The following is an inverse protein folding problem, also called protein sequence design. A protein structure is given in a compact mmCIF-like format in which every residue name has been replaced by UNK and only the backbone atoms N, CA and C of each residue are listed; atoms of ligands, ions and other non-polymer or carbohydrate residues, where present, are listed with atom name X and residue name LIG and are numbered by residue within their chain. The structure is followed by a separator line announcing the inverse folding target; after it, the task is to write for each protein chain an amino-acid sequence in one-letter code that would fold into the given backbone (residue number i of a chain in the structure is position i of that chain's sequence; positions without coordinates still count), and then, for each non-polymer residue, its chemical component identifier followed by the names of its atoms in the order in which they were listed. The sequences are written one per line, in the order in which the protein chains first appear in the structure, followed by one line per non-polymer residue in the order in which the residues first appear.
data_IF_652058789533
#
_entry.id   IF_652058789533
#
_cell.length_a   1.000
_cell.length_b   1.000
_cell.length_c   1.000
_cell.angle_alpha   90.00
_cell.angle_beta   90.00
_cell.angle_gamma   90.00
#
_symmetry.space_group_name_H-M   'P 1'
#
loop_
_entity.id
_entity.type
_entity.pdbx_description
1 polymer ?
#
# COMPACT_ATOMS: atom_id res chain seq x y z
N UNK A 1 -2.11 14.02 -6.36
CA UNK A 1 -2.25 12.56 -6.67
C UNK A 1 -1.23 11.92 -5.21
N UNK A 2 -1.54 11.08 -4.62
CA UNK A 2 -0.91 10.37 -3.76
C UNK A 2 0.24 9.38 -4.09
N UNK A 3 0.77 8.53 -3.79
CA UNK A 3 1.92 7.34 -3.83
C UNK A 3 1.39 7.07 -2.13
N UNK A 4 1.74 5.33 -2.02
CA UNK A 4 2.14 5.23 -0.77
C UNK A 4 2.47 3.66 -0.96
N UNK A 5 3.55 3.33 -0.10
CA UNK A 5 3.69 1.94 -0.32
C UNK A 5 3.99 1.20 1.44
N UNK A 6 3.67 -0.38 1.44
CA UNK A 6 3.44 -0.61 2.71
C UNK A 6 4.31 -1.97 3.08
N UNK A 7 4.84 -2.13 4.28
CA UNK A 7 5.46 -3.35 4.87
C UNK A 7 4.50 -3.85 5.77
N UNK A 8 4.54 -5.35 5.37
CA UNK A 8 3.60 -6.08 6.38
C UNK A 8 4.37 -7.14 7.29
N UNK A 9 4.06 -7.20 8.58
CA UNK A 9 4.76 -8.22 9.17
C UNK A 9 3.64 -9.83 9.30
N UNK A 10 4.63 -10.97 9.83
CA UNK A 10 3.82 -12.18 9.30
C UNK A 10 3.80 -12.89 10.73
N UNK A 11 3.77 -12.08 11.85
CA UNK A 11 4.25 -12.47 13.26
C UNK A 11 3.54 -13.27 14.01
N UNK A 12 2.13 -13.39 13.36
CA UNK A 12 0.58 -13.86 13.62
C UNK A 12 0.47 -15.04 12.67
N UNK A 13 -0.14 -16.33 13.51
CA UNK A 13 -1.45 -16.87 12.68
C UNK A 13 -2.95 -16.45 12.87
N UNK A 14 -3.49 -16.12 11.57
CA UNK A 14 -4.97 -16.52 11.72
C UNK A 14 -5.93 -17.75 12.26
N UNK A 15 -6.79 -17.50 12.98
CA UNK A 15 -7.42 -18.44 13.79
C UNK A 15 -8.82 -18.46 13.70
N UNK A 16 -9.51 -19.50 14.05
CA UNK A 16 -10.93 -19.09 14.30
C UNK A 16 -10.80 -19.48 15.78
N UNK A 17 -12.24 -19.42 16.16
CA UNK A 17 -12.40 -19.24 17.33
C UNK A 17 -12.06 -20.87 18.33
N UNK A 18 -11.66 -21.54 17.87
CA UNK A 18 -11.57 -23.02 18.65
C UNK A 18 -10.25 -22.80 17.93
N UNK A 19 -9.83 -21.92 17.37
CA UNK A 19 -8.04 -21.87 17.43
C UNK A 19 -7.97 -23.05 15.91
N UNK A 20 -6.65 -23.19 15.80
CA UNK A 20 -5.99 -23.83 14.50
C UNK A 20 -6.24 -25.40 14.95
N UNK A 21 -6.70 -26.33 14.21
CA UNK A 21 -6.38 -27.81 14.20
C UNK A 21 -6.04 -28.39 13.08
N UNK A 22 -4.77 -28.40 12.67
CA UNK A 22 -4.27 -29.01 10.94
C UNK A 22 -4.89 -30.62 11.08
N UNK A 23 -5.18 -31.15 10.13
CA UNK A 23 -5.31 -32.43 10.01
C UNK A 23 -4.41 -33.30 10.03
N UNK A 24 -4.46 -34.36 11.02
CA UNK A 24 -3.37 -35.06 11.37
C UNK A 24 -3.29 -36.25 10.36
N UNK A 25 -4.46 -36.49 9.54
CA UNK A 25 -4.06 -37.78 8.81
C UNK A 25 -4.33 -37.45 7.12
N UNK A 26 -3.42 -37.52 6.79
CA UNK A 26 -3.28 -37.41 5.03
C UNK A 26 -4.01 -38.70 4.18
N UNK A 27 -4.81 -37.71 2.96
CA UNK A 27 -5.59 -38.25 2.19
C UNK A 27 -4.57 -39.69 1.54
N UNK A 28 -5.01 -40.48 0.99
CA UNK A 28 -4.54 -41.68 0.10
C UNK A 28 -3.49 -40.82 -0.76
N UNK A 29 -4.09 -39.96 -1.52
CA UNK A 29 -3.44 -39.28 -2.65
C UNK A 29 -2.23 -38.39 -1.86
N UNK A 30 -2.17 -38.14 -0.92
CA UNK A 30 -1.46 -37.27 -0.04
C UNK A 30 -0.19 -37.83 0.83
N UNK A 31 -0.10 -39.08 1.35
CA UNK A 31 0.12 -39.92 1.98
C UNK A 31 1.72 -39.51 1.71
N UNK A 32 2.10 -39.92 1.05
CA UNK A 32 3.78 -40.24 0.10
C UNK A 32 4.24 -38.52 -0.43
N UNK A 33 3.13 -37.83 -0.59
CA UNK A 33 3.61 -36.12 -1.01
C UNK A 33 4.48 -35.38 -0.05
N UNK A 34 5.40 -34.72 0.01
CA UNK A 34 5.73 -33.44 0.73
C UNK A 34 4.86 -32.87 0.67
N UNK A 35 4.10 -31.82 -0.43
CA UNK A 35 2.83 -31.08 0.12
C UNK A 35 1.33 -31.64 0.38
N UNK A 36 0.49 -31.37 1.01
CA UNK A 36 -0.62 -31.52 1.43
C UNK A 36 -2.28 -31.12 0.60
N UNK A 37 -3.08 -31.90 -0.10
CA UNK A 37 -3.97 -31.34 -1.21
C UNK A 37 -4.98 -30.21 -0.46
N UNK A 38 -5.46 -29.13 -0.93
CA UNK A 38 -6.41 -28.28 -0.37
C UNK A 38 -7.72 -28.69 0.84
N UNK A 39 -7.66 -30.55 0.84
CA UNK A 39 -8.72 -30.66 1.71
C UNK A 39 -7.76 -31.31 2.89
N UNK A 40 -7.01 -31.51 2.86
CA UNK A 40 -6.06 -32.08 4.30
C UNK A 40 -5.48 -30.73 4.45
N UNK A 41 -5.35 -29.58 3.82
CA UNK A 41 -4.91 -28.21 4.25
C UNK A 41 -5.84 -27.54 5.57
N UNK A 42 -7.05 -27.97 5.28
CA UNK A 42 -8.44 -26.93 5.92
C UNK A 42 -8.24 -27.62 7.17
N UNK A 43 -8.38 -26.41 8.23
CA UNK A 43 -8.81 -26.58 9.60
C UNK A 43 -10.00 -27.16 10.09
N UNK A 44 -9.77 -28.49 10.85
CA UNK A 44 -10.63 -29.67 11.35
C UNK A 44 -11.72 -28.83 11.86
N UNK A 45 -11.49 -27.68 12.67
CA UNK A 45 -12.37 -27.03 13.58
C UNK A 45 -13.57 -25.71 12.71
N UNK A 46 -13.13 -25.61 11.63
CA UNK A 46 -13.77 -24.40 10.82
C UNK A 46 -13.74 -24.69 9.46
N UNK A 47 -13.14 -25.64 8.71
CA UNK A 47 -12.78 -26.10 7.13
C UNK A 47 -12.44 -25.76 6.53
N UNK A 48 -11.61 -24.56 6.98
CA UNK A 48 -10.96 -23.11 6.52
C UNK A 48 -9.48 -23.27 6.30
N UNK A 49 -9.11 -22.85 4.81
CA UNK A 49 -7.68 -23.36 4.48
C UNK A 49 -6.78 -22.00 4.90
N UNK A 50 -7.45 -20.83 5.47
CA UNK A 50 -6.87 -19.78 6.12
C UNK A 50 -6.25 -19.45 7.15
N UNK A 51 -7.54 -20.80 7.87
CA UNK A 51 -7.18 -20.93 9.34
C UNK A 51 -5.71 -21.70 9.44
N UNK A 52 -4.49 -21.09 10.72
CA UNK A 52 -3.06 -21.26 10.62
C UNK A 52 -2.46 -20.92 9.12
N UNK A 53 -2.73 -19.67 9.11
CA UNK A 53 -2.12 -19.26 7.96
C UNK A 53 -1.77 -18.40 8.34
N UNK A 54 -0.52 -17.38 7.57
CA UNK A 54 0.25 -15.92 8.39
C UNK A 54 -0.33 -14.89 7.98
N UNK A 55 -0.92 -14.50 8.74
CA UNK A 55 -1.62 -13.11 9.22
C UNK A 55 -0.59 -11.63 8.59
N UNK A 56 -0.71 -11.14 6.97
CA UNK A 56 -0.50 -9.86 6.93
C UNK A 56 -0.68 -8.88 7.51
N UNK A 57 -0.21 -8.46 8.79
CA UNK A 57 -0.17 -7.22 9.00
C UNK A 57 0.38 -5.82 8.86
N UNK A 58 -0.29 -4.88 8.10
CA UNK A 58 0.43 -3.80 7.92
C UNK A 58 0.89 -3.03 8.90
N UNK A 59 2.31 -2.90 9.14
CA UNK A 59 3.11 -2.32 10.34
C UNK A 59 3.64 -0.82 10.17
N UNK A 60 3.37 -1.00 8.69
CA UNK A 60 4.88 0.32 8.15
C UNK A 60 4.08 0.93 6.55
N UNK A 61 3.55 1.95 6.40
CA UNK A 61 2.73 2.96 5.32
C UNK A 61 3.49 3.95 5.27
N UNK A 62 4.46 3.86 3.90
CA UNK A 62 5.03 5.48 3.30
C UNK A 62 3.94 6.35 2.50
N UNK A 63 3.55 7.74 3.02
CA UNK A 63 2.68 7.88 1.73
C UNK A 63 3.84 9.43 1.27
N UNK A 64 3.19 9.14 0.02
CA UNK A 64 4.06 10.49 -0.41
C UNK A 64 3.00 11.60 -1.30
N UNK A 65 3.02 12.57 -1.59
CA UNK A 65 2.00 13.23 -2.36
C UNK A 65 2.32 14.01 -3.56
N UNK A 66 2.07 14.33 -4.58
CA UNK A 66 2.45 14.89 -5.79
C UNK A 66 1.56 15.84 -6.63
N UNK A 67 1.74 17.08 -6.94
CA UNK A 67 0.90 17.78 -7.72
C UNK A 67 1.66 18.45 -8.75
N UNK A 68 0.71 19.10 -9.87
CA UNK A 68 1.48 19.57 -11.01
C UNK A 68 2.85 20.83 -10.66
N UNK A 69 2.83 21.29 -9.41
CA UNK A 69 3.57 22.27 -9.12
C UNK A 69 4.98 21.66 -8.25
N UNK A 70 5.01 20.73 -7.99
CA UNK A 70 5.89 19.69 -7.33
C UNK A 70 6.62 18.21 -7.55
N UNK A 71 5.58 17.80 -8.48
CA UNK A 71 6.16 16.51 -9.76
C UNK A 71 7.33 16.16 -9.57
N UNK A 72 8.07 17.20 -10.59
CA UNK A 72 9.15 17.42 -10.83
C UNK A 72 10.06 17.57 -9.78
N UNK A 73 9.85 18.19 -8.98
CA UNK A 73 11.00 17.99 -7.20
C UNK A 73 11.07 17.06 -6.65
N UNK A 74 12.12 16.76 -6.22
CA UNK A 74 12.80 15.38 -5.52
C UNK A 74 12.06 15.73 -3.88
N UNK A 75 12.27 15.14 -3.54
CA UNK A 75 11.29 15.31 -1.82
C UNK A 75 12.23 15.30 -1.19
N UNK A 76 13.86 14.72 -1.03
CA UNK A 76 15.14 15.50 -0.22
C UNK A 76 15.27 16.67 -0.29
N UNK A 77 14.95 17.68 -1.53
CA UNK A 77 15.46 19.06 -1.62
C UNK A 77 14.38 19.57 -1.08
N UNK A 78 12.81 19.53 -1.67
CA UNK A 78 11.83 20.24 -1.38
C UNK A 78 10.76 19.34 -0.72
N UNK A 79 10.45 19.18 0.24
CA UNK A 79 10.00 18.37 1.28
C UNK A 79 8.46 18.71 1.39
N UNK A 80 8.48 20.03 0.74
CA UNK A 80 7.56 20.76 1.39
C UNK A 80 6.28 21.24 0.14
N UNK A 81 5.45 21.55 0.03
CA UNK A 81 4.51 21.82 -1.00
C UNK A 81 3.40 23.16 -0.79
N UNK A 82 3.03 24.02 -1.22
CA UNK A 82 2.41 24.69 -0.92
C UNK A 82 0.55 24.18 -1.33
N UNK A 83 0.44 23.76 -2.45
CA UNK A 83 -0.37 23.28 -3.21
C UNK A 83 -1.16 21.92 -2.89
N UNK A 84 0.22 21.11 -2.49
CA UNK A 84 0.27 19.27 -2.12
C UNK A 84 0.05 19.26 -0.48
N UNK A 85 0.72 18.11 -0.13
CA UNK A 85 1.25 17.84 1.43
C UNK A 85 0.12 17.23 2.23
N UNK A 86 1.02 17.03 3.17
CA UNK A 86 -0.13 16.78 4.50
C UNK A 86 -0.23 18.02 5.19
N UNK A 87 -1.73 18.25 5.39
CA UNK A 87 -2.40 19.66 6.23
C UNK A 87 -2.98 19.24 7.68
N UNK A 88 -3.22 20.16 8.62
CA UNK A 88 -4.02 20.38 10.06
C UNK A 88 -4.88 20.57 9.46
N UNK A 89 -6.54 20.79 10.66
CA UNK A 89 -7.59 21.22 10.01
C UNK A 89 -7.56 22.91 10.21
N UNK A 90 -5.98 23.50 10.52
CA UNK A 90 -6.31 25.04 10.47
C UNK A 90 -6.12 25.44 9.39
N UNK A 91 -5.15 24.68 8.54
CA UNK A 91 -4.70 25.35 6.79
C UNK A 91 -5.28 24.20 5.65
N UNK A 92 -5.99 23.39 6.14
CA UNK A 92 -6.68 22.29 4.97
C UNK A 92 -7.61 22.59 4.24
N UNK A 93 -8.15 23.72 4.76
CA UNK A 93 -9.35 24.36 4.10
C UNK A 93 -9.26 25.21 2.86
N UNK A 94 -10.14 24.59 1.50
CA UNK A 94 -10.31 25.30 0.42
C UNK A 94 -10.83 25.81 0.35
N UNK A 95 -10.98 26.47 -0.83
CA UNK A 95 -11.66 27.53 -1.73
C UNK A 95 -11.44 26.74 -3.16
N UNK A 96 -12.85 26.27 -3.39
CA UNK A 96 -12.86 25.21 -4.74
C UNK A 96 -11.65 24.10 -5.32
N UNK A 97 -10.50 24.25 -5.63
CA UNK A 97 -9.14 23.41 -5.23
C UNK A 97 -7.97 24.16 -5.39
N UNK A 98 -8.01 24.78 -4.19
CA UNK A 98 -6.70 25.90 -3.63
C UNK A 98 -7.14 25.70 -2.22
N UNK A 99 -6.07 25.69 -1.42
CA UNK A 99 -5.95 25.95 0.03
C UNK A 99 -5.68 26.89 0.34
N UNK A 100 -6.99 27.87 1.08
CA UNK A 100 -7.23 29.13 1.34
C UNK A 100 -6.05 30.02 2.66
N UNK A 101 -5.17 28.89 2.71
CA UNK A 101 -3.94 28.89 3.90
C UNK A 101 -2.87 28.59 3.32
N UNK A 102 -1.61 29.43 3.51
CA UNK A 102 -0.57 28.29 3.35
C UNK A 102 0.05 27.47 4.55
N UNK A 103 0.86 26.70 4.69
CA UNK A 103 0.90 25.49 5.21
C UNK A 103 1.48 25.95 6.90
N UNK A 104 1.11 25.32 7.58
CA UNK A 104 1.71 25.90 9.00
C UNK A 104 3.42 25.37 8.82
N UNK A 105 4.39 26.46 9.07
CA UNK A 105 5.35 26.53 8.84
C UNK A 105 6.51 25.57 9.12
N UNK A 106 5.90 24.50 10.16
CA UNK A 106 6.84 23.70 11.14
C UNK A 106 6.45 22.20 10.96
N UNK A 107 4.83 22.44 10.50
CA UNK A 107 3.93 21.15 10.69
C UNK A 107 2.98 20.88 9.76
N UNK A 108 3.19 21.71 8.14
CA UNK A 108 2.28 20.88 7.47
C UNK A 108 2.85 21.34 5.98
N UNK A 109 2.58 21.05 5.12
CA UNK A 109 3.24 21.10 3.50
C UNK A 109 3.77 19.88 3.06
N UNK A 110 4.33 19.15 4.08
CA UNK A 110 5.32 18.14 3.56
C UNK A 110 4.31 17.03 2.81
N UNK A 111 5.07 16.58 1.63
CA UNK A 111 4.90 15.81 0.65
C UNK A 111 4.51 14.14 1.27
N UNK A 112 5.80 13.63 1.82
CA UNK A 112 5.71 12.33 2.75
C UNK A 112 5.19 12.25 3.98
N UNK A 113 5.00 11.18 4.31
CA UNK A 113 4.58 11.25 5.88
C UNK A 113 4.44 9.48 5.88
N UNK A 114 5.12 9.07 7.24
CA UNK A 114 5.03 7.60 7.60
C UNK A 114 4.49 7.50 8.67
N UNK A 115 3.44 6.19 8.22
CA UNK A 115 2.32 5.62 9.60
C UNK A 115 3.12 4.09 9.99
N UNK A 116 3.34 4.15 11.02
CA UNK A 116 3.73 2.84 11.59
C UNK A 116 2.97 2.67 13.12
N UNK A 117 3.14 1.21 13.22
CA UNK A 117 2.49 0.11 14.42
C UNK A 117 1.49 -0.04 14.27
N UNK A 118 0.62 -0.57 14.97
CA UNK A 118 -0.78 -1.06 15.08
C UNK A 118 -1.56 -0.67 14.15
N UNK A 119 -1.48 0.83 14.85
CA UNK A 119 -2.63 1.48 13.99
C UNK A 119 -2.44 2.02 12.77
N UNK A 120 -1.08 1.91 11.73
CA UNK A 120 -0.68 2.41 10.56
C UNK A 120 -1.83 2.42 9.87
N UNK A 121 -2.59 1.54 9.55
CA UNK A 121 -3.36 0.91 8.56
C UNK A 121 -4.70 2.31 8.56
N UNK A 122 -5.28 2.25 10.17
CA UNK A 122 -6.63 3.17 10.48
C UNK A 122 -5.67 4.68 10.73
N UNK A 123 -4.58 5.05 10.49
CA UNK A 123 -3.90 6.64 10.37
C UNK A 123 -3.81 6.88 9.33
N UNK A 124 -3.47 6.06 8.49
CA UNK A 124 -3.51 6.15 6.89
C UNK A 124 -4.66 5.99 6.05
N UNK A 125 -5.27 5.22 6.45
CA UNK A 125 -6.80 5.16 5.40
C UNK A 125 -8.02 6.49 6.05
N UNK A 126 -7.96 6.76 7.11
CA UNK A 126 -8.35 8.33 7.80
C UNK A 126 -8.11 9.07 7.07
N UNK A 127 -6.63 9.63 7.04
CA UNK A 127 -5.79 10.50 6.51
C UNK A 127 -6.31 10.32 4.89
N UNK A 128 -5.81 9.18 4.06
CA UNK A 128 -6.42 9.05 2.70
C UNK A 128 -7.84 9.52 2.34
N UNK A 129 -8.83 8.97 3.10
CA UNK A 129 -10.27 9.33 2.64
C UNK A 129 -10.78 10.25 3.56
N UNK A 130 -10.06 11.31 3.21
CA UNK A 130 -10.71 12.73 4.06
C UNK A 130 -11.00 13.53 3.04
N UNK A 131 -11.60 14.75 3.40
CA UNK A 131 -12.30 15.43 2.67
C UNK A 131 -10.76 16.57 2.19
N UNK A 132 -9.74 16.41 2.49
CA UNK A 132 -8.57 17.25 2.11
C UNK A 132 -7.94 16.39 0.79
N UNK A 133 -8.46 15.12 0.46
CA UNK A 133 -8.03 14.27 -0.66
C UNK A 133 -9.28 14.33 -2.10
N UNK A 134 -9.97 15.17 -1.65
CA UNK A 134 -11.08 14.68 -2.72
C UNK A 134 -10.70 15.15 -3.96
N UNK A 135 -11.08 14.55 -4.72
CA UNK A 135 -10.44 14.48 -6.22
C UNK A 135 -9.39 13.71 -6.54
N UNK A 136 -8.26 13.28 -5.49
CA UNK A 136 -7.52 12.42 -5.63
C UNK A 136 -7.48 11.21 -6.03
N UNK A 137 -5.89 10.64 -6.63
CA UNK A 137 -5.72 9.51 -7.58
C UNK A 137 -4.60 8.80 -6.65
N UNK A 138 -5.10 8.00 -5.80
CA UNK A 138 -4.11 6.86 -4.87
C UNK A 138 -3.61 6.04 -6.00
N UNK A 139 -2.31 6.32 -5.77
CA UNK A 139 -1.20 4.99 -6.21
C UNK A 139 -0.69 4.14 -5.45
N UNK A 140 -0.98 2.80 -5.47
CA UNK A 140 -0.19 1.54 -4.63
C UNK A 140 1.16 1.33 -5.93
N UNK A 141 1.78 0.37 -5.67
CA UNK A 141 2.64 -0.43 -6.38
C UNK A 141 2.90 -1.54 -5.80
N UNK A 142 2.15 -2.43 -6.63
CA UNK A 142 1.44 -3.97 -7.02
C UNK A 142 0.47 -3.71 -5.80
N UNK A 143 -0.37 -3.08 -5.64
CA UNK A 143 -1.54 -3.16 -4.82
C UNK A 143 -2.21 -4.18 -5.50
N UNK A 144 -2.35 -4.44 -6.32
CA UNK A 144 -3.25 -5.45 -6.87
C UNK A 144 -3.74 -7.12 -6.37
N UNK A 145 -2.15 -7.36 -5.71
CA UNK A 145 -1.62 -8.31 -5.33
C UNK A 145 -1.65 -8.37 -3.74
N UNK A 146 -1.94 -7.08 -3.02
CA UNK A 146 -1.95 -7.26 -1.73
C UNK A 146 -2.30 -5.57 -1.39
N UNK A 147 -1.47 -4.85 -1.31
CA UNK A 147 -1.89 -3.55 -0.58
C UNK A 147 -3.60 -2.79 -0.64
N UNK A 148 -3.89 -3.12 -1.85
CA UNK A 148 -5.81 -2.56 -2.41
C UNK A 148 -6.46 -3.08 -0.86
N UNK A 149 -6.09 -4.44 -0.36
CA UNK A 149 -6.91 -5.01 0.47
C UNK A 149 -7.26 -4.83 1.95
N UNK A 150 -6.07 -4.03 2.63
CA UNK A 150 -6.45 -3.44 3.39
C UNK A 150 -7.28 -2.37 3.53
N UNK A 151 -7.03 -1.23 2.01
CA UNK A 151 -7.99 -0.21 1.95
C UNK A 151 -9.32 -0.70 1.65
N UNK A 152 -9.54 -1.81 1.09
CA UNK A 152 -11.18 -1.88 0.97
C UNK A 152 -11.92 -2.76 2.13
N UNK A 153 -10.99 -3.47 3.47
CA UNK A 153 -11.21 -3.76 4.59
C UNK A 153 -11.50 -3.07 5.22
N UNK A 154 -10.46 -1.58 5.00
CA UNK A 154 -10.72 -0.56 6.49
C UNK A 154 -12.10 0.28 5.63
N UNK A 155 -12.43 0.04 4.29
CA UNK A 155 -13.56 0.96 4.01
C UNK A 155 -15.12 0.29 4.46
N UNK A 156 -14.94 -1.27 4.28
CA UNK A 156 -16.18 -2.05 4.36
C UNK A 156 -16.22 -2.37 6.22
N UNK A 157 -15.45 -2.07 7.06
CA UNK A 157 -15.51 -1.43 8.30
C UNK A 157 -16.50 -0.32 9.02
N UNK A 158 -15.57 0.50 7.91
CA UNK A 158 -16.02 2.11 8.51
C UNK A 158 -17.55 2.09 7.68
N UNK A 159 -18.15 1.09 6.82
CA UNK A 159 -19.17 1.79 6.20
C UNK A 159 -19.18 2.66 5.08
N UNK A 160 -17.87 2.65 4.38
CA UNK A 160 -17.86 2.95 3.14
C UNK A 160 -18.06 2.43 2.39
N UNK A 161 -18.73 1.93 1.15
CA UNK A 161 -18.60 0.96 0.04
C UNK A 161 -18.36 1.61 -1.27
N UNK A 162 -16.88 1.16 -1.46
CA UNK A 162 -16.69 1.60 -2.86
C UNK A 162 -16.75 0.65 -4.18
N UNK A 163 -16.90 1.17 -5.00
CA UNK A 163 -17.15 0.36 -6.33
C UNK A 163 -15.51 -0.30 -6.79
N UNK A 164 -15.86 -1.33 -6.97
CA UNK A 164 -14.76 -2.01 -7.44
C UNK A 164 -14.48 -2.64 -8.47
N UNK A 165 -13.19 -2.69 -9.18
CA UNK A 165 -13.54 -4.17 -10.82
C UNK A 165 -11.81 -4.74 -10.59
N UNK A 166 -12.82 -5.96 -10.43
CA UNK A 166 -11.94 -7.34 -10.03
C UNK A 166 -11.30 -7.60 -11.15
N UNK A 167 -9.87 -8.89 -11.37
CA UNK A 167 -9.83 -9.68 -12.31
C UNK A 167 -8.76 -11.28 -11.71
N UNK A 168 -10.11 -11.60 -11.69
CA UNK A 168 -10.10 -12.89 -10.89
C UNK A 168 -9.79 -12.07 -9.53
N UNK A 169 -9.24 -12.67 -8.20
CA UNK A 169 -8.73 -12.46 -7.21
C UNK A 169 -8.47 -10.92 -7.08
N UNK A 170 -7.86 -10.44 -8.19
CA UNK A 170 -7.02 -9.29 -8.11
C UNK A 170 -8.18 -7.75 -7.73
N UNK A 171 -7.37 -6.85 -6.94
CA UNK A 171 -8.27 -5.46 -7.22
C UNK A 171 -7.10 -5.03 -8.43
N UNK A 172 -8.28 -4.44 -9.26
CA UNK A 172 -7.69 -3.65 -10.55
C UNK A 172 -7.83 -1.93 -10.27
N UNK A 173 -9.17 -2.12 -9.57
CA UNK A 173 -9.44 -0.37 -9.71
C UNK A 173 -10.08 -0.02 -8.53
N UNK A 174 -10.60 0.77 -8.00
CA UNK A 174 -11.64 0.89 -6.84
C UNK A 174 -11.52 2.53 -7.10
N UNK A 175 -13.05 2.93 -6.53
CA UNK A 175 -13.53 4.32 -6.59
C UNK A 175 -14.11 4.56 -5.53
N UNK A 176 -14.11 5.40 -4.78
CA UNK A 176 -15.08 6.04 -3.59
C UNK A 176 -15.80 7.28 -3.67
N UNK A 177 -17.23 6.75 -4.41
CA UNK A 177 -18.39 7.87 -5.14
C UNK A 177 -18.84 8.18 -4.12
N UNK A 178 -18.78 8.89 -3.10
CA UNK A 178 -19.52 9.49 -1.92
C UNK A 178 -19.20 10.83 -1.92
N UNK A 179 -18.82 11.98 -2.46
CA UNK A 179 -18.12 13.16 -2.10
C UNK A 179 -17.10 13.40 -2.24
N UNK A 180 -15.62 12.57 -1.83
CA UNK A 180 -14.64 12.23 -2.19
C UNK A 180 -14.22 12.08 -3.60
N UNK A 181 -14.88 11.67 -4.33
CA UNK A 181 -14.66 10.78 -5.46
C UNK A 181 -13.40 10.87 -5.71
N UNK A 182 -12.14 9.94 -4.71
CA UNK A 182 -11.22 9.52 -5.08
C UNK A 182 -11.33 7.80 -5.76
N UNK A 183 -10.09 7.84 -6.42
CA UNK A 183 -9.56 6.63 -7.27
C UNK A 183 -8.39 5.85 -6.63
N UNK A 184 -8.72 4.86 -6.44
CA UNK A 184 -7.03 4.04 -5.92
C UNK A 184 -7.07 3.22 -7.46
N UNK A 185 -5.42 2.85 -7.89
CA UNK A 185 -5.36 2.08 -9.00
C UNK A 185 -3.92 1.09 -8.30
N UNK A 186 -3.26 0.65 -8.91
CA UNK A 186 -2.01 -0.20 -8.87
C UNK A 186 -1.63 0.47 -10.00
N UNK A 187 -0.53 1.36 -10.16
CA UNK A 187 0.68 1.21 -11.10
C UNK A 187 1.61 0.15 -12.27
N UNK A 188 1.58 -1.25 -11.45
CA UNK A 188 1.92 -2.65 -12.31
C UNK A 188 0.65 -2.57 -13.46
N UNK A 189 -0.59 -2.43 -13.18
CA UNK A 189 -1.73 -2.26 -13.96
C UNK A 189 -1.53 -1.58 -15.59
N UNK A 190 -1.04 -0.56 -15.22
CA UNK A 190 -0.90 0.90 -16.27
C UNK A 190 1.07 0.54 -16.62
N UNK A 191 1.76 0.44 -16.01
CA UNK A 191 3.18 0.10 -16.19
C UNK A 191 3.26 -1.26 -16.32
N UNK A 192 3.30 -2.47 -17.14
CA UNK A 192 4.03 -4.05 -17.08
C UNK A 192 5.16 -3.77 -17.12
N UNK A 193 6.20 -3.28 -16.42
CA UNK A 193 7.41 -3.39 -15.94
C UNK A 193 7.85 -3.38 -15.02
N UNK A 194 8.46 -4.33 -14.11
CA UNK A 194 9.24 -4.00 -13.35
C UNK A 194 9.90 -2.89 -13.17
N UNK A 195 10.38 -1.80 -12.22
CA UNK A 195 10.88 -0.55 -12.13
C UNK A 195 12.40 -1.45 -12.22
N UNK A 196 12.98 -1.54 -13.34
CA UNK A 196 14.22 -2.26 -13.76
C UNK A 196 15.61 -0.76 -13.47
N UNK A 197 16.27 -0.51 -13.01
CA UNK A 197 16.89 0.50 -12.41
C UNK A 197 18.34 0.62 -13.86
N UNK A 198 17.82 -0.36 -15.00
CA UNK A 198 18.19 0.08 -16.21
C UNK A 198 18.18 -0.74 -17.54
N UNK A 199 16.78 0.32 -18.30
CA UNK A 199 17.29 0.08 -19.64
C UNK A 199 16.30 1.13 -20.10
N UNK A 200 17.47 1.30 -21.38
CA UNK A 200 16.98 2.30 -22.44
C UNK A 200 16.15 1.91 -23.31
N UNK A 201 14.92 1.54 -22.75
CA UNK A 201 13.48 1.31 -23.56
C UNK A 201 13.03 2.42 -23.93
N UNK A 202 12.32 2.75 -25.48
CA UNK A 202 11.79 3.42 -26.63
C UNK A 202 10.89 4.51 -25.60
N UNK A 203 10.02 3.93 -24.59
CA UNK A 203 8.51 4.15 -24.25
C UNK A 203 9.53 5.38 -22.78
N UNK A 204 10.67 5.54 -22.83
CA UNK A 204 11.18 6.72 -21.54
C UNK A 204 10.96 7.94 -21.90
N UNK A 205 10.81 8.22 -22.82
CA UNK A 205 10.47 9.25 -23.21
C UNK A 205 9.05 9.93 -23.14
N UNK A 206 8.08 8.98 -22.61
CA UNK A 206 6.47 9.82 -22.45
C UNK A 206 5.65 9.44 -21.07
N UNK A 207 6.54 8.94 -19.99
CA UNK A 207 5.97 9.04 -19.10
C UNK A 207 7.11 8.52 -18.11
N UNK A 208 7.87 9.62 -17.26
CA UNK A 208 8.94 10.04 -16.99
C UNK A 208 9.69 9.14 -16.04
N UNK A 209 11.25 8.91 -16.38
CA UNK A 209 12.01 7.83 -15.46
C UNK A 209 12.05 8.16 -13.98
N UNK A 210 11.51 10.16 -14.24
CA UNK A 210 11.60 10.81 -12.94
C UNK A 210 10.62 10.80 -11.31
N UNK A 211 9.77 10.23 -12.11
CA UNK A 211 8.12 9.74 -11.45
C UNK A 211 8.42 8.64 -10.54
N UNK A 212 9.44 7.70 -11.55
CA UNK A 212 9.89 6.17 -10.42
C UNK A 212 10.91 6.70 -10.06
N UNK A 213 11.99 6.98 -10.56
CA UNK A 213 13.34 7.47 -9.48
C UNK A 213 13.93 8.01 -8.24
N UNK A 214 12.75 9.10 -8.35
CA UNK A 214 12.41 10.30 -6.96
C UNK A 214 11.62 8.95 -6.13
N UNK A 215 10.95 8.44 -6.10
CA UNK A 215 10.11 7.79 -5.37
C UNK A 215 10.06 6.53 -4.67
N UNK A 216 11.38 6.10 -5.47
CA UNK A 216 11.92 4.31 -4.49
C UNK A 216 13.14 4.83 -4.09
N UNK A 217 13.46 6.45 -3.03
CA UNK A 217 14.81 6.63 -2.85
C UNK A 217 14.24 7.27 -1.18
N UNK A 218 15.04 6.58 -0.16
CA UNK A 218 14.96 7.49 1.08
C UNK A 218 16.33 8.38 0.95
N UNK A 219 16.09 9.29 1.63
CA UNK A 219 17.37 10.13 1.77
C UNK A 219 18.47 10.13 0.74
N UNK A 220 18.10 9.93 -0.33
CA UNK A 220 18.97 9.90 -1.80
C UNK A 220 19.84 8.48 -1.80
N UNK A 221 19.08 7.60 -1.08
CA UNK A 221 19.59 6.21 -1.51
C UNK A 221 18.60 5.14 -1.75
N UNK A 222 18.75 4.49 -3.12
CA UNK A 222 17.47 3.43 -3.50
C UNK A 222 17.32 2.75 -2.44
N UNK A 223 15.76 2.74 -2.06
CA UNK A 223 14.99 1.74 -1.14
C UNK A 223 15.57 0.58 -1.71
N UNK A 224 16.22 -0.39 -0.58
CA UNK A 224 16.19 -1.91 -1.41
C UNK A 224 16.34 -2.33 -2.46
N UNK A 225 17.73 -2.62 -3.22
CA UNK A 225 17.38 -4.28 -4.05
C UNK A 225 17.16 -5.38 -3.03
N UNK A 226 15.92 -6.01 -3.49
CA UNK A 226 15.32 -7.44 -2.50
C UNK A 226 15.20 -8.46 -4.01
N UNK A 227 15.17 -9.82 -3.76
CA UNK A 227 15.73 -10.41 -4.74
C UNK A 227 14.97 -11.56 -5.26
N UNK A 228 15.39 -12.09 -6.35
CA UNK A 228 14.86 -12.84 -6.97
C UNK A 228 14.03 -13.77 -5.86
N UNK A 229 13.33 -15.67 -6.20
CA UNK A 229 12.35 -15.87 -5.41
C UNK A 229 13.35 -16.87 -4.74
N UNK A 230 13.74 -17.12 -3.51
CA UNK A 230 14.53 -17.86 -2.72
C UNK A 230 15.38 -16.95 -1.70
N UNK A 231 14.90 -16.92 -0.78
CA UNK A 231 16.11 -17.72 0.75
C UNK A 231 15.92 -16.11 1.45
N UNK A 232 15.89 -16.26 2.17
CA UNK A 232 16.45 -15.46 3.53
C UNK A 232 15.84 -14.10 4.05
N UNK A 233 15.49 -13.94 5.16
CA UNK A 233 15.64 -12.66 6.38
C UNK A 233 16.56 -12.34 6.38
N UNK A 234 16.35 -10.74 6.50
CA UNK A 234 17.38 -9.63 7.13
C UNK A 234 16.99 -9.28 8.27
N UNK A 235 17.74 -9.47 9.10
CA UNK A 235 17.58 -8.83 10.37
C UNK A 235 18.28 -7.52 10.16
N UNK A 236 17.71 -6.09 10.83
CA UNK A 236 18.00 -5.04 10.70
C UNK A 236 19.05 -4.82 11.83
N UNK A 237 20.19 -5.19 11.68
CA UNK A 237 21.12 -4.63 13.31
C UNK A 237 21.20 -2.91 13.04
N UNK A 238 20.27 -2.28 13.84
CA UNK A 238 20.89 -1.06 14.66
C UNK A 238 22.27 -1.18 15.12
N UNK A 239 22.78 -0.51 14.77
CA UNK A 239 23.99 0.13 15.53
C UNK A 239 24.12 1.87 15.05
N UNK A 240 24.72 1.95 16.35
CA UNK A 240 25.37 3.80 17.16
C UNK A 240 26.35 4.11 16.24
#
# INVERSE_FOLDING_TARGET
MIFFDCETTQDTLLQCENGNLPSTSRCQNCKDKEEACNQCTLCQNCGKSWCGSKEHKVNFICMQTACDHCKDKQISDEPKCNFCGVRCSMCDKKDKKEFKKEPCFKTCGFRERIFRGELATDAFCRRVFSEQYTNAVVLSHNGSGYDNYFLIDWLIKNSIRPDVIFNGSKIMYMAINRGLNIRVLDSLNFLPYEVIENSESVWTKGIEKRLLSSFFQYNGKPKLHWPIPGQYILRLRLHE
#
